data_IF_324708118239
#
_entry.id   IF_324708118239
#
_cell.length_a   1.000
_cell.length_b   1.000
_cell.length_c   1.000
_cell.angle_alpha   90.00
_cell.angle_beta   90.00
_cell.angle_gamma   90.00
#
_symmetry.space_group_name_H-M   'P 1'
#
loop_
_entity.id
_entity.type
_entity.pdbx_description
1 polymer ?
#
# COMPACT_ATOMS: atom_id res chain seq x y z
N UNK A 1 -3.61 14.69 -8.91
CA UNK A 1 -4.50 15.30 -10.34
C UNK A 1 -3.51 15.04 -11.19
N UNK A 2 -3.75 14.14 -12.24
CA UNK A 2 -2.98 14.12 -13.55
C UNK A 2 -4.11 13.86 -14.91
N UNK A 3 -4.15 14.20 -15.81
CA UNK A 3 -5.21 13.69 -17.07
C UNK A 3 -6.57 14.53 -16.74
N UNK A 4 -6.84 15.27 -16.17
CA UNK A 4 -8.14 15.29 -15.75
C UNK A 4 -8.61 16.29 -17.44
N UNK A 5 -9.68 16.15 -18.11
CA UNK A 5 -9.91 16.67 -19.21
C UNK A 5 -11.18 17.77 -18.54
N UNK A 6 -10.66 18.80 -19.05
CA UNK A 6 -11.40 20.22 -18.51
C UNK A 6 -13.08 19.97 -18.92
N UNK A 7 -13.64 19.12 -19.75
CA UNK A 7 -14.93 18.81 -19.91
C UNK A 7 -15.69 17.89 -19.06
N UNK A 8 -14.72 17.48 -18.51
CA UNK A 8 -15.20 16.02 -17.67
C UNK A 8 -15.76 16.67 -16.26
N UNK A 9 -16.37 17.57 -16.05
CA UNK A 9 -16.63 18.69 -15.34
C UNK A 9 -18.45 18.20 -15.41
N UNK A 10 -18.54 16.24 -15.03
CA UNK A 10 -19.90 15.87 -14.80
C UNK A 10 -20.40 16.12 -13.62
N UNK A 11 -21.42 16.78 -13.49
CA UNK A 11 -22.60 17.38 -12.45
C UNK A 11 -23.09 16.31 -11.91
N UNK A 12 -22.31 15.87 -10.86
CA UNK A 12 -23.00 14.28 -10.29
C UNK A 12 -24.35 14.76 -9.76
N UNK A 13 -25.62 13.61 -9.79
CA UNK A 13 -26.76 13.55 -9.27
C UNK A 13 -26.39 13.49 -7.52
N UNK A 14 -27.71 14.49 -7.40
CA UNK A 14 -27.53 14.96 -5.77
C UNK A 14 -27.54 13.49 -4.96
N UNK A 15 -27.82 12.20 -5.38
CA UNK A 15 -27.47 11.26 -4.33
C UNK A 15 -25.87 10.58 -4.77
N UNK A 16 -25.41 10.73 -5.06
CA UNK A 16 -24.08 10.21 -5.76
C UNK A 16 -23.18 11.48 -5.07
N UNK A 17 -23.63 12.64 -5.14
CA UNK A 17 -23.08 13.99 -4.40
C UNK A 17 -22.75 13.48 -3.21
N UNK A 18 -24.12 13.30 -2.80
CA UNK A 18 -24.21 13.28 -1.36
C UNK A 18 -23.45 12.07 -0.83
N UNK A 19 -23.10 11.07 -1.20
CA UNK A 19 -22.88 9.54 -1.07
C UNK A 19 -21.38 9.76 -1.17
N UNK A 20 -20.48 10.72 -2.03
CA UNK A 20 -19.25 11.10 -2.13
C UNK A 20 -18.47 12.12 -0.72
N UNK A 21 -19.47 12.83 -0.65
CA UNK A 21 -19.54 13.55 0.34
C UNK A 21 -19.43 13.07 2.09
N UNK A 22 -20.25 11.93 1.92
CA UNK A 22 -20.09 11.04 2.88
C UNK A 22 -19.16 9.89 2.83
N UNK A 23 -18.81 9.53 1.83
CA UNK A 23 -17.17 9.06 1.59
C UNK A 23 -16.29 9.36 2.57
N UNK A 24 -16.19 11.14 2.06
CA UNK A 24 -15.26 12.09 2.46
C UNK A 24 -15.29 12.47 3.93
N UNK A 25 -16.12 11.96 4.51
CA UNK A 25 -16.26 12.52 5.70
C UNK A 25 -15.94 11.37 7.09
N UNK A 26 -16.00 10.04 6.47
CA UNK A 26 -15.67 9.27 6.99
C UNK A 26 -14.45 8.35 6.68
N UNK A 27 -13.91 8.46 5.58
CA UNK A 27 -11.98 8.71 5.16
C UNK A 27 -11.90 10.02 6.47
N UNK A 28 -11.83 10.94 6.73
CA UNK A 28 -11.53 12.43 6.98
C UNK A 28 -11.66 11.62 8.93
N UNK A 29 -12.61 11.60 9.12
CA UNK A 29 -12.58 10.85 10.41
C UNK A 29 -11.66 9.69 10.70
N UNK A 30 -11.55 8.66 10.17
CA UNK A 30 -10.66 7.53 9.77
C UNK A 30 -9.67 7.97 10.07
N UNK A 31 -8.79 8.71 8.61
CA UNK A 31 -7.72 9.20 9.22
C UNK A 31 -6.86 10.29 10.50
N UNK A 32 -8.23 10.75 10.61
CA UNK A 32 -7.88 11.55 12.00
C UNK A 32 -7.73 10.70 13.71
N UNK A 33 -8.38 9.84 13.27
CA UNK A 33 -8.17 8.48 14.57
C UNK A 33 -7.07 8.12 14.54
N UNK A 34 -6.50 7.67 13.16
CA UNK A 34 -5.42 7.16 12.56
C UNK A 34 -4.21 7.73 13.35
N UNK A 35 -4.21 9.19 13.09
CA UNK A 35 -2.98 9.76 13.32
C UNK A 35 -3.06 9.99 14.88
N UNK A 36 -3.86 10.69 15.47
CA UNK A 36 -3.99 10.23 16.94
C UNK A 36 -3.27 9.09 17.64
N UNK A 37 -4.00 8.21 16.92
CA UNK A 37 -3.94 6.98 17.37
C UNK A 37 -1.85 6.63 17.20
N UNK A 38 -1.23 7.03 16.21
CA UNK A 38 0.16 6.83 15.86
C UNK A 38 1.09 7.47 16.71
N UNK A 39 0.14 8.96 17.42
CA UNK A 39 0.84 9.94 17.95
C UNK A 39 0.92 9.43 19.57
N UNK A 40 -0.45 9.00 19.86
CA UNK A 40 -0.41 7.74 20.82
C UNK A 40 0.72 6.76 20.79
N UNK A 41 1.35 5.97 19.80
CA UNK A 41 2.23 4.90 19.70
C UNK A 41 0.77 3.49 19.92
N UNK A 42 -0.12 3.42 19.63
CA UNK A 42 -1.38 2.60 19.58
C UNK A 42 -0.86 1.55 18.81
N UNK A 43 -0.26 0.31 18.70
CA UNK A 43 0.29 -0.73 17.87
C UNK A 43 -0.60 -2.01 18.10
N UNK A 44 -1.91 -1.98 18.45
CA UNK A 44 -3.03 -3.31 18.03
C UNK A 44 -3.32 -3.54 16.69
N UNK A 45 -3.81 -4.79 16.42
CA UNK A 45 -3.96 -5.50 15.33
C UNK A 45 -5.69 -4.49 14.90
N UNK A 46 -6.55 -3.97 15.51
CA UNK A 46 -7.04 -3.00 14.95
C UNK A 46 -6.90 -2.13 14.43
N UNK A 47 -5.58 -1.49 15.42
CA UNK A 47 -4.92 0.05 14.60
C UNK A 47 -4.72 -0.49 13.27
N UNK A 48 -4.18 -1.48 12.88
CA UNK A 48 -3.20 -2.50 11.85
C UNK A 48 -4.61 -2.64 10.74
N UNK A 49 -5.78 -3.25 11.02
CA UNK A 49 -6.78 -3.50 10.06
C UNK A 49 -6.97 -2.06 9.54
N UNK A 50 -7.10 -1.06 10.53
CA UNK A 50 -7.52 -0.08 10.23
C UNK A 50 -7.13 0.68 9.33
N UNK A 51 -5.38 0.95 9.52
CA UNK A 51 -4.98 1.35 8.13
C UNK A 51 -5.02 0.59 6.73
N UNK A 52 -4.98 -0.59 6.83
CA UNK A 52 -5.78 -1.45 5.49
C UNK A 52 -6.49 -0.87 5.31
N UNK A 53 -7.82 -0.75 5.98
CA UNK A 53 -8.72 -0.25 5.35
C UNK A 53 -8.86 1.45 4.83
N UNK A 54 -8.09 2.32 5.31
CA UNK A 54 -7.69 3.76 4.73
C UNK A 54 -6.77 3.80 3.92
N UNK A 55 -6.05 2.52 3.83
CA UNK A 55 -5.33 2.66 2.38
C UNK A 55 -5.98 1.78 1.24
N UNK A 56 -6.98 1.16 1.49
CA UNK A 56 -7.46 0.78 0.55
C UNK A 56 -8.59 1.53 -0.47
N UNK A 57 -8.60 2.77 0.53
CA UNK A 57 -9.21 4.00 -0.70
C UNK A 57 -8.50 5.18 -0.83
N UNK A 58 -7.27 5.17 0.60
CA UNK A 58 -6.46 6.40 -0.17
C UNK A 58 -4.78 5.93 0.06
N UNK A 59 -4.09 4.95 -1.30
CA UNK A 59 -2.84 4.36 -0.54
C UNK A 59 -2.20 5.46 -1.13
N UNK A 60 -2.42 7.07 -1.63
CA UNK A 60 -1.46 7.92 -1.76
C UNK A 60 -0.80 7.93 -0.36
N UNK A 61 -1.63 8.25 0.78
CA UNK A 61 -1.65 8.89 2.10
C UNK A 61 -0.10 7.92 2.82
N UNK A 62 1.39 8.64 2.66
CA UNK A 62 2.48 8.38 3.17
C UNK A 62 2.52 7.82 4.28
N UNK A 63 2.13 8.56 5.47
CA UNK A 63 1.97 8.57 6.94
C UNK A 63 1.18 6.86 7.41
N UNK A 64 0.76 6.53 6.84
CA UNK A 64 -0.06 5.80 6.95
C UNK A 64 0.59 4.54 6.48
N UNK A 65 1.68 4.18 5.49
CA UNK A 65 2.63 2.97 5.29
C UNK A 65 3.35 3.50 6.39
N UNK A 66 3.76 4.40 6.72
CA UNK A 66 4.75 4.50 7.72
C UNK A 66 4.19 3.90 8.96
N UNK A 67 3.00 4.12 9.10
CA UNK A 67 2.46 3.77 10.59
C UNK A 67 2.34 2.43 10.58
N UNK A 68 2.26 1.67 9.40
CA UNK A 68 2.00 0.10 9.23
C UNK A 68 3.50 -0.59 9.51
N UNK A 69 4.76 0.19 9.17
CA UNK A 69 6.24 -0.58 9.23
C UNK A 69 6.44 -0.56 10.92
N UNK A 70 5.92 0.66 11.46
CA UNK A 70 6.20 0.98 13.16
C UNK A 70 5.39 0.12 13.50
N UNK A 71 3.70 -0.79 13.48
CA UNK A 71 3.57 -1.84 14.12
C UNK A 71 3.95 -2.88 13.97
N UNK A 72 4.14 -3.53 12.37
CA UNK A 72 4.54 -4.48 12.24
C UNK A 72 6.14 -4.28 13.22
N UNK A 73 6.93 -3.42 13.23
CA UNK A 73 8.25 -3.51 13.63
C UNK A 73 8.12 -3.72 15.00
N UNK A 74 7.10 -2.88 15.84
CA UNK A 74 6.76 -3.06 17.38
C UNK A 74 6.92 -4.64 18.00
N UNK A 75 6.29 -5.44 17.27
CA UNK A 75 5.81 -6.79 17.22
C UNK A 75 4.79 -7.18 18.56
N UNK A 76 4.00 -6.15 18.71
CA UNK A 76 2.94 -6.35 19.14
C UNK A 76 1.62 -6.93 18.17
N UNK A 77 2.05 -7.29 17.24
CA UNK A 77 1.25 -8.17 16.36
C UNK A 77 0.95 -9.21 16.60
N UNK A 78 -0.09 -9.83 17.04
CA UNK A 78 -0.23 -11.00 17.05
C UNK A 78 -1.04 -12.60 16.15
N UNK A 79 -0.40 -12.21 15.31
CA UNK A 79 -1.47 -12.56 14.20
C UNK A 79 -0.02 -13.69 13.35
N UNK A 80 -0.70 -14.85 13.23
CA UNK A 80 0.69 -15.53 12.33
C UNK A 80 2.01 -15.37 12.68
N UNK A 81 2.62 -16.39 11.67
CA UNK A 81 3.73 -15.75 11.71
C UNK A 81 4.23 -14.59 10.93
N UNK A 82 5.39 -13.68 10.92
CA UNK A 82 5.43 -12.84 10.21
C UNK A 82 5.51 -12.75 8.72
N UNK A 83 5.98 -14.06 8.32
CA UNK A 83 5.92 -14.03 6.95
C UNK A 83 4.62 -13.98 6.52
N UNK A 84 3.22 -14.70 7.01
CA UNK A 84 2.30 -14.70 6.64
C UNK A 84 1.74 -13.11 6.45
N UNK A 85 1.88 -12.27 7.66
CA UNK A 85 2.17 -10.95 7.48
C UNK A 85 2.21 -10.46 6.69
N UNK A 86 3.39 -10.20 5.90
CA UNK A 86 4.04 -9.78 5.09
C UNK A 86 3.53 -10.46 3.29
N UNK A 87 3.51 -11.15 3.21
CA UNK A 87 2.26 -12.24 2.35
C UNK A 87 1.16 -11.39 2.14
N UNK A 88 0.57 -10.87 3.17
CA UNK A 88 -1.05 -10.47 3.27
C UNK A 88 -0.46 -8.80 2.78
N UNK A 89 0.67 -8.37 3.54
CA UNK A 89 0.69 -7.32 3.11
C UNK A 89 0.99 -6.76 1.97
N UNK A 90 1.75 -7.82 0.72
CA UNK A 90 2.44 -7.56 -0.32
C UNK A 90 0.89 -7.89 -1.51
N UNK A 91 -0.12 -8.47 -0.54
CA UNK A 91 -1.93 -8.21 -1.35
C UNK A 91 -2.32 -7.01 -1.61
N UNK A 92 -2.13 -6.05 -0.58
CA UNK A 92 -2.51 -4.52 0.37
C UNK A 92 -1.68 -3.89 -1.12
N UNK A 93 -0.37 -3.61 -1.25
CA UNK A 93 0.64 -3.35 -1.97
C UNK A 93 0.12 -3.64 -3.36
N UNK A 94 -0.19 -4.78 -3.76
CA UNK A 94 -0.26 -4.77 -5.19
C UNK A 94 -1.92 -4.53 -5.94
N UNK A 95 -3.07 -4.30 -4.87
CA UNK A 95 -4.31 -3.87 -5.02
C UNK A 95 -4.06 -2.16 -4.62
N UNK A 96 -2.86 -1.31 -4.56
CA UNK A 96 -2.79 -0.36 -4.22
C UNK A 96 -1.78 0.08 -5.47
N UNK A 97 -1.05 -0.75 -6.08
CA UNK A 97 -0.63 -0.20 -7.46
C UNK A 97 -1.59 -0.68 -8.55
N UNK A 98 -2.02 -1.42 -8.23
CA UNK A 98 -3.26 -1.34 -9.69
C UNK A 98 -4.52 -0.34 -9.48
N UNK A 99 -4.46 0.65 -8.56
CA UNK A 99 -5.35 2.16 -8.75
C UNK A 99 -4.12 3.18 -8.82
N UNK A 100 -3.23 3.62 -8.61
CA UNK A 100 -1.90 4.26 -8.55
C UNK A 100 -0.76 3.48 -8.43
N UNK A 101 0.10 3.56 -10.05
CA UNK A 101 1.18 2.98 -9.90
C UNK A 101 2.42 3.79 -9.97
N UNK A 102 2.06 5.51 -9.84
CA UNK A 102 3.35 6.15 -10.03
C UNK A 102 3.20 6.98 -8.63
N UNK A 103 3.34 6.25 -7.58
CA UNK A 103 3.21 6.91 -6.02
C UNK A 103 4.37 6.40 -5.27
N UNK A 104 5.28 7.36 -4.83
CA UNK A 104 6.10 6.86 -3.94
C UNK A 104 6.15 6.25 -2.59
N UNK A 105 5.25 6.49 -2.24
CA UNK A 105 4.93 5.70 -0.78
C UNK A 105 4.50 4.12 -0.88
N UNK A 106 3.90 4.09 -1.84
CA UNK A 106 3.63 2.33 -1.97
C UNK A 106 4.96 1.82 -2.80
N UNK A 107 5.62 2.02 -3.87
CA UNK A 107 6.78 1.63 -3.92
C UNK A 107 7.66 1.39 -3.06
N UNK A 108 8.08 2.88 -2.44
CA UNK A 108 8.81 2.69 -1.21
C UNK A 108 8.59 1.82 0.25
N UNK A 109 7.10 1.46 0.54
CA UNK A 109 6.61 0.56 1.23
C UNK A 109 7.03 -0.65 0.55
N UNK A 110 6.54 -1.03 -0.87
CA UNK A 110 6.64 -2.28 -1.70
C UNK A 110 8.37 -2.56 -1.00
N UNK A 111 9.31 -2.17 -1.51
CA UNK A 111 10.52 -2.03 -1.38
C UNK A 111 11.04 -2.72 -0.01
N UNK A 112 10.42 -2.38 1.15
CA UNK A 112 10.36 -2.64 3.07
C UNK A 112 10.20 -4.06 2.88
N UNK A 113 8.93 -4.19 2.17
CA UNK A 113 8.18 -5.65 2.45
C UNK A 113 8.63 -6.48 1.60
N UNK A 114 9.34 -6.28 0.77
CA UNK A 114 10.23 -7.21 -0.29
C UNK A 114 11.31 -7.75 0.55
N UNK A 115 12.58 -6.60 1.19
CA UNK A 115 13.69 -6.99 1.73
C UNK A 115 13.49 -7.74 3.27
N UNK A 116 12.24 -7.33 3.54
CA UNK A 116 11.49 -8.08 5.01
C UNK A 116 11.05 -9.16 4.86
N UNK A 117 10.79 -10.17 3.37
CA UNK A 117 10.63 -11.17 3.24
C UNK A 117 11.66 -12.29 2.89
N UNK A 118 12.50 -11.23 2.22
CA UNK A 118 13.63 -11.77 2.26
C UNK A 118 15.11 -12.53 3.56
N UNK A 119 14.84 -10.98 4.23
CA UNK A 119 15.46 -11.69 5.50
C UNK A 119 14.69 -13.17 6.51
N UNK A 120 13.54 -13.06 6.26
CA UNK A 120 12.81 -14.26 6.64
C UNK A 120 12.60 -15.20 6.08
N UNK A 121 13.55 -15.78 4.71
CA UNK A 121 13.65 -16.11 3.93
C UNK A 121 14.54 -17.83 4.46
N UNK A 122 14.27 -19.08 4.60
CA UNK A 122 14.99 -20.24 4.95
C UNK A 122 16.15 -20.22 4.32
N UNK A 123 15.51 -20.51 2.68
CA UNK A 123 16.31 -21.15 1.94
C UNK A 123 16.21 -20.36 0.68
N UNK A 124 17.36 -20.44 0.01
CA UNK A 124 17.57 -19.82 -1.40
C UNK A 124 16.60 -19.69 -2.32
N UNK A 125 15.68 -20.88 -2.48
CA UNK A 125 14.97 -21.31 -3.40
C UNK A 125 13.29 -20.49 -2.78
N UNK A 126 12.74 -20.22 -1.43
CA UNK A 126 11.84 -18.83 -1.26
C UNK A 126 12.46 -17.53 -1.22
N UNK A 127 13.99 -17.42 -1.26
CA UNK A 127 14.20 -16.42 -2.04
C UNK A 127 14.04 -15.66 -3.10
N UNK A 128 14.54 -17.00 -4.18
CA UNK A 128 14.45 -16.95 -5.57
C UNK A 128 12.68 -16.68 -6.03
N UNK A 129 11.77 -17.42 -5.09
CA UNK A 129 10.88 -17.57 -5.65
C UNK A 129 9.80 -15.92 -5.41
N UNK A 130 10.08 -15.24 -4.07
CA UNK A 130 10.01 -13.48 -3.80
C UNK A 130 10.90 -13.45 -5.04
N UNK A 131 11.50 -13.14 -5.57
CA UNK A 131 12.63 -12.15 -6.72
C UNK A 131 11.35 -12.64 -8.23
N UNK A 132 11.13 -13.93 -8.47
CA UNK A 132 10.74 -14.05 -9.75
C UNK A 132 8.97 -13.59 -9.67
N UNK A 133 8.74 -13.65 -8.40
CA UNK A 133 7.21 -12.84 -8.27
C UNK A 133 7.05 -11.40 -8.59
N UNK A 134 8.30 -10.65 -7.64
CA UNK A 134 8.64 -9.21 -7.90
C UNK A 134 8.83 -9.14 -9.68
N UNK A 135 10.03 -9.55 -10.31
CA UNK A 135 10.24 -9.70 -11.76
C UNK A 135 8.76 -9.79 -12.32
N UNK A 136 8.29 -10.65 -12.44
CA UNK A 136 6.51 -10.94 -12.89
C UNK A 136 5.77 -9.32 -12.88
N UNK A 137 5.20 -9.36 -11.41
CA UNK A 137 5.02 -8.11 -11.36
C UNK A 137 5.47 -6.76 -12.38
N UNK A 138 6.77 -6.82 -12.12
CA UNK A 138 7.45 -5.77 -12.93
C UNK A 138 7.21 -5.51 -14.54
N UNK A 139 7.58 -7.03 -14.88
CA UNK A 139 7.03 -7.34 -16.15
C UNK A 139 5.32 -6.86 -16.89
N UNK A 140 4.35 -6.76 -15.72
CA UNK A 140 3.27 -6.75 -16.44
C UNK A 140 2.72 -5.42 -16.04
N UNK A 141 3.34 -4.73 -15.12
CA UNK A 141 3.67 -3.10 -14.91
C UNK A 141 4.50 -2.52 -16.30
N UNK A 142 4.79 -2.40 -16.64
CA UNK A 142 5.86 -2.49 -17.90
C UNK A 142 5.30 -2.35 -18.94
N UNK A 143 4.57 -3.55 -19.54
CA UNK A 143 3.26 -4.27 -20.40
C UNK A 143 2.44 -2.66 -20.32
N UNK A 144 1.96 -2.71 -19.26
CA UNK A 144 0.96 -1.44 -19.22
C UNK A 144 1.40 -0.08 -19.72
N UNK A 145 2.73 0.15 -19.15
CA UNK A 145 3.37 1.81 -19.20
C UNK A 145 5.23 1.57 -19.00
N UNK A 146 5.61 1.36 -20.38
CA UNK A 146 7.02 1.21 -20.46
C UNK A 146 7.90 1.71 -19.95
N UNK A 147 7.18 3.50 -19.57
CA UNK A 147 8.20 4.32 -18.95
C UNK A 147 7.75 4.24 -17.18
N UNK A 148 6.98 3.66 -16.75
CA UNK A 148 6.94 3.38 -15.69
C UNK A 148 8.40 4.29 -14.69
N UNK A 149 9.27 4.85 -14.62
CA UNK A 149 10.41 4.96 -13.86
C UNK A 149 10.34 4.43 -12.51
N UNK A 150 9.27 4.18 -11.76
CA UNK A 150 9.13 4.06 -10.57
C UNK A 150 9.22 2.30 -10.69
N UNK A 151 8.56 1.52 -11.20
CA UNK A 151 8.84 0.02 -11.60
C UNK A 151 10.16 0.29 -12.29
N UNK A 152 10.79 0.63 -13.51
CA UNK A 152 12.59 0.31 -13.48
C UNK A 152 12.83 0.43 -12.27
N UNK A 153 12.95 1.49 -11.67
CA UNK A 153 13.85 1.78 -10.20
C UNK A 153 13.95 0.37 -9.18
N UNK A 154 12.61 0.15 -9.04
CA UNK A 154 12.11 -1.50 -8.56
C UNK A 154 12.74 -2.85 -8.98
N UNK A 155 12.52 -2.63 -10.09
CA UNK A 155 13.13 -3.97 -10.86
C UNK A 155 14.87 -4.18 -10.61
N UNK A 156 15.17 -2.81 -10.80
CA UNK A 156 16.72 -2.79 -10.75
C UNK A 156 17.05 -3.49 -9.09
N UNK A 157 16.32 -2.74 -8.36
CA UNK A 157 16.27 -3.17 -6.74
C UNK A 157 15.94 -4.58 -6.34
N UNK A 158 15.51 -5.16 -7.20
CA UNK A 158 15.48 -6.73 -7.21
C UNK A 158 15.94 -7.53 -8.10
N UNK A 159 16.76 -7.25 -8.80
CA UNK A 159 18.15 -7.86 -9.88
C UNK A 159 19.61 -7.83 -8.84
#
# INVERSE_FOLDING_TARGET
MHGRVKKDVVVLPPEELEKQRQQVRTARALFGKLLEQRKACVYTEQTFDMTSKALQFHPEFPTLWGYRREIFQSGELQRGDAKAVLQDEMKLLEKALRRSQKVYSIWFHRKWAVEKLFELCAHAAEAQQVLDTELDLCGRLLDVDERNFHCWNHRAHVM
#
